data_IF_332141142391
#
_entry.id   IF_332141142391
#
_cell.length_a   1.000
_cell.length_b   1.000
_cell.length_c   1.000
_cell.angle_alpha   90.00
_cell.angle_beta   90.00
_cell.angle_gamma   90.00
#
_symmetry.space_group_name_H-M   'P 1'
#
loop_
_entity.id
_entity.type
_entity.pdbx_description
1 polymer ?
#
# COMPACT_ATOMS: atom_id res chain seq x y z
N UNK A 1 27.00 -1.00 -24.16
CA UNK A 1 25.33 -0.46 -23.33
C UNK A 1 25.03 -1.66 -22.34
N UNK A 2 25.02 -1.17 -20.96
CA UNK A 2 24.39 -1.57 -19.93
C UNK A 2 24.07 -1.06 -19.02
N UNK A 3 22.60 -1.01 -20.04
CA UNK A 3 21.64 -0.08 -18.90
C UNK A 3 20.77 -0.87 -17.73
N UNK A 4 21.25 -0.69 -16.81
CA UNK A 4 20.84 -2.01 -15.40
C UNK A 4 20.85 -1.17 -14.12
N UNK A 5 19.96 -0.19 -13.79
CA UNK A 5 20.39 0.26 -12.15
C UNK A 5 19.10 0.84 -11.96
N UNK A 6 17.89 0.07 -12.02
CA UNK A 6 16.26 0.19 -10.97
C UNK A 6 17.06 -0.30 -9.61
N UNK A 7 16.76 -0.07 -8.52
CA UNK A 7 16.77 -0.37 -7.30
C UNK A 7 16.67 0.07 -5.74
N UNK A 8 15.46 0.36 -5.13
CA UNK A 8 14.57 -1.14 -4.62
C UNK A 8 13.55 -0.76 -4.43
N UNK A 9 12.92 0.53 -3.64
CA UNK A 9 11.93 0.31 -3.25
C UNK A 9 10.44 1.39 -3.31
N UNK A 10 10.47 1.79 -4.57
CA UNK A 10 9.68 2.52 -5.48
C UNK A 10 9.10 1.59 -7.04
N UNK A 11 8.20 1.01 -6.98
CA UNK A 11 7.98 0.29 -8.12
C UNK A 11 7.34 1.53 -8.83
N UNK A 12 8.17 2.45 -9.38
CA UNK A 12 7.20 2.91 -10.04
C UNK A 12 6.79 2.71 -11.74
N UNK A 13 5.49 2.31 -11.90
CA UNK A 13 4.99 2.40 -13.24
C UNK A 13 5.02 3.20 -14.76
N UNK A 14 6.35 4.31 -14.12
CA UNK A 14 7.07 4.89 -15.28
C UNK A 14 7.75 4.59 -16.22
N UNK A 15 8.10 4.58 -16.79
CA UNK A 15 8.86 3.99 -18.23
C UNK A 15 10.34 5.02 -17.83
N UNK A 16 10.31 6.09 -16.73
CA UNK A 16 11.46 6.68 -16.95
C UNK A 16 12.64 6.52 -16.03
N UNK A 17 13.96 7.36 -15.83
CA UNK A 17 15.02 7.56 -15.30
C UNK A 17 14.78 7.42 -13.81
N UNK A 18 15.36 6.83 -12.72
CA UNK A 18 15.46 6.69 -11.55
C UNK A 18 15.50 7.98 -10.87
N UNK A 19 16.26 8.49 -11.36
CA UNK A 19 17.61 9.59 -11.17
C UNK A 19 16.26 11.18 -10.64
N UNK A 20 14.78 11.15 -10.44
CA UNK A 20 14.15 11.88 -10.61
C UNK A 20 13.21 11.77 -9.04
N UNK A 21 13.72 10.62 -8.68
CA UNK A 21 12.59 10.46 -7.55
C UNK A 21 13.33 10.48 -5.82
N UNK A 22 13.30 11.92 -5.44
CA UNK A 22 13.77 12.38 -4.18
C UNK A 22 11.83 12.75 -3.81
N UNK A 23 11.42 11.88 -3.47
CA UNK A 23 10.62 11.15 -3.31
C UNK A 23 8.82 11.64 -4.12
N UNK A 24 8.51 12.60 -5.04
CA UNK A 24 7.45 12.95 -5.64
C UNK A 24 8.38 12.92 -6.99
N UNK A 25 7.64 11.96 -7.98
CA UNK A 25 7.96 12.32 -9.21
C UNK A 25 7.60 13.97 -9.85
N UNK A 26 9.20 14.76 -10.44
CA UNK A 26 8.87 15.72 -11.04
C UNK A 26 8.53 16.30 -12.39
N UNK A 27 8.65 15.13 -13.08
CA UNK A 27 8.16 14.79 -14.35
C UNK A 27 6.67 15.65 -14.58
N UNK A 28 6.35 16.27 -15.08
CA UNK A 28 5.32 16.67 -16.01
C UNK A 28 4.54 15.67 -16.68
N UNK A 29 3.69 15.82 -16.09
CA UNK A 29 2.40 14.07 -16.74
C UNK A 29 2.79 12.75 -15.75
N UNK A 30 3.35 12.82 -15.01
CA UNK A 30 3.63 11.72 -14.54
C UNK A 30 3.13 11.25 -13.38
N UNK A 31 2.22 10.07 -13.65
CA UNK A 31 0.91 9.71 -12.59
C UNK A 31 1.24 8.47 -11.52
N UNK A 32 2.92 9.10 -11.41
CA UNK A 32 3.67 8.30 -10.41
C UNK A 32 3.04 8.39 -9.38
N UNK A 33 2.14 7.33 -8.07
CA UNK A 33 1.41 7.28 -6.67
C UNK A 33 2.56 6.11 -6.66
N UNK A 34 3.05 7.36 -5.01
CA UNK A 34 4.14 6.54 -4.14
C UNK A 34 3.39 5.54 -2.85
N UNK A 35 3.94 4.41 -3.01
CA UNK A 35 3.07 3.41 -2.81
C UNK A 35 3.29 3.32 -1.17
N UNK A 36 2.98 3.33 -0.43
CA UNK A 36 2.96 3.13 0.97
C UNK A 36 3.46 1.52 1.28
N UNK A 37 4.33 1.00 2.20
CA UNK A 37 4.75 -0.06 2.25
C UNK A 37 4.85 -0.13 4.06
N UNK A 38 3.93 -0.87 4.60
CA UNK A 38 4.20 -1.59 5.87
C UNK A 38 4.27 -2.63 6.13
N UNK A 39 5.24 -3.12 7.06
CA UNK A 39 5.71 -4.48 7.60
C UNK A 39 4.78 -4.93 8.47
N UNK A 40 4.13 -6.08 8.57
CA UNK A 40 3.20 -6.53 9.53
C UNK A 40 3.44 -8.24 9.98
N UNK A 41 3.29 -8.16 11.14
CA UNK A 41 3.53 -9.65 11.51
C UNK A 41 2.47 -10.80 11.36
N UNK A 42 1.92 -11.29 10.34
CA UNK A 42 0.69 -12.19 9.92
C UNK A 42 1.56 -13.55 10.26
N UNK A 43 0.43 -14.01 11.39
CA UNK A 43 0.67 -15.44 11.94
C UNK A 43 2.10 -15.96 12.13
N UNK A 44 2.37 -14.88 12.81
CA UNK A 44 4.17 -15.26 13.38
C UNK A 44 5.30 -15.29 11.90
N UNK A 45 4.67 -14.47 10.94
CA UNK A 45 6.12 -14.23 9.67
C UNK A 45 5.63 -12.88 9.71
N UNK A 46 6.72 -12.45 9.17
CA UNK A 46 7.02 -10.66 8.80
C UNK A 46 6.58 -11.14 7.43
N UNK A 47 5.70 -9.81 7.12
CA UNK A 47 5.07 -9.89 5.33
C UNK A 47 5.05 -8.20 5.21
N UNK A 48 5.95 -7.90 3.83
CA UNK A 48 5.72 -6.69 3.93
C UNK A 48 4.30 -6.35 2.84
N UNK A 49 3.33 -5.45 3.17
CA UNK A 49 2.80 -5.20 2.12
C UNK A 49 2.94 -4.00 1.62
N UNK A 50 2.26 -3.71 0.40
CA UNK A 50 3.00 -2.60 -0.62
C UNK A 50 1.64 -2.07 -0.79
N UNK A 51 0.78 -1.04 -1.53
CA UNK A 51 0.05 -0.91 -2.15
C UNK A 51 -1.37 -1.18 -1.65
N UNK A 52 -1.41 -1.05 -0.48
CA UNK A 52 -2.93 -1.22 0.33
C UNK A 52 -4.02 -0.66 0.68
N UNK A 53 -4.97 -0.22 0.09
CA UNK A 53 -6.16 0.44 0.90
C UNK A 53 -6.48 -0.01 1.45
N UNK A 54 -6.48 1.43 2.34
CA UNK A 54 -7.38 0.95 4.11
C UNK A 54 -8.50 1.59 3.69
N UNK A 55 -9.73 0.60 3.78
CA UNK A 55 -10.87 0.63 4.04
C UNK A 55 -11.69 1.45 5.23
N UNK A 56 -12.14 2.22 5.47
CA UNK A 56 -13.25 3.27 6.37
C UNK A 56 -14.04 1.83 6.59
N UNK A 57 -14.83 2.49 7.66
CA UNK A 57 -16.46 2.18 8.33
C UNK A 57 -17.58 1.89 7.58
N UNK A 58 -17.66 2.93 6.54
CA UNK A 58 -18.85 3.26 5.50
C UNK A 58 -18.36 2.46 4.40
N UNK A 59 -17.00 1.67 4.23
CA UNK A 59 -17.01 1.05 3.09
C UNK A 59 -16.83 -0.25 3.06
N UNK A 60 -17.22 -0.58 4.28
CA UNK A 60 -17.23 -1.91 4.73
C UNK A 60 -18.25 -2.35 5.28
N UNK A 61 -19.63 -1.77 5.50
CA UNK A 61 -20.98 -1.85 5.97
C UNK A 61 -21.50 -2.69 4.80
N UNK A 62 -21.56 -2.67 3.82
CA UNK A 62 -22.03 -3.64 2.48
C UNK A 62 -21.26 -4.84 2.03
N UNK A 63 -19.96 -5.20 3.03
CA UNK A 63 -19.44 -6.34 3.03
C UNK A 63 -19.89 -7.44 4.18
N UNK A 64 -20.88 -8.04 4.29
CA UNK A 64 -21.21 -8.90 5.14
C UNK A 64 -19.87 -9.34 6.20
N UNK A 65 -19.11 -10.26 4.99
CA UNK A 65 -18.07 -10.65 6.08
C UNK A 65 -16.81 -9.66 6.67
N UNK A 66 -16.61 -8.49 5.75
CA UNK A 66 -15.72 -7.37 6.73
C UNK A 66 -16.37 -7.01 7.63
N UNK A 67 -17.65 -6.37 7.65
CA UNK A 67 -18.76 -5.82 8.94
C UNK A 67 -18.59 -6.66 9.90
N UNK A 68 -18.75 -7.99 10.01
CA UNK A 68 -18.76 -9.30 10.89
C UNK A 68 -17.63 -9.19 11.96
N UNK A 69 -16.50 -9.29 10.85
CA UNK A 69 -15.04 -9.02 11.60
C UNK A 69 -14.93 -7.73 12.65
N UNK A 70 -15.45 -6.81 11.45
CA UNK A 70 -15.11 -5.36 12.28
C UNK A 70 -15.93 -4.99 13.67
N UNK A 71 -17.10 -5.39 13.48
CA UNK A 71 -17.85 -5.59 14.91
C UNK A 71 -17.76 -6.58 15.99
N UNK A 72 -17.23 -7.69 15.44
CA UNK A 72 -16.60 -8.63 16.67
C UNK A 72 -15.38 -8.17 17.57
N UNK A 73 -14.56 -7.50 16.46
CA UNK A 73 -13.45 -7.31 17.46
C UNK A 73 -13.30 -5.83 17.80
N UNK A 74 -14.34 -4.74 17.39
CA UNK A 74 -14.22 -3.37 17.46
C UNK A 74 -15.36 -2.97 18.40
N UNK A 75 -16.88 -3.37 18.71
CA UNK A 75 -17.66 -3.39 19.33
C UNK A 75 -17.93 -4.06 20.03
N UNK A 76 -18.10 -5.84 19.92
CA UNK A 76 -18.86 -6.89 21.09
C UNK A 76 -18.02 -7.16 21.90
N UNK A 77 -16.24 -7.34 21.73
CA UNK A 77 -15.46 -7.22 22.84
C UNK A 77 -15.33 -6.15 24.09
N UNK A 78 -15.94 -5.34 23.95
CA UNK A 78 -15.78 -3.51 24.58
C UNK A 78 -17.81 -3.76 25.82
N UNK A 79 -18.25 -4.74 25.23
CA UNK A 79 -19.83 -4.80 26.51
C UNK A 79 -18.76 -6.00 27.44
#
# INVERSE_FOLDING_TARGET
KQENQVKADAVCNCGHNNEEHEGECQMEGCDCTKFQSFEVNLLKKKKTITDIKFLQESEIKDDSISWNCLYVNKYKNKE
#
